data_IF_078804733407
#
_entry.id   IF_078804733407
#
_cell.length_a   1.000
_cell.length_b   1.000
_cell.length_c   1.000
_cell.angle_alpha   90.00
_cell.angle_beta   90.00
_cell.angle_gamma   90.00
#
_symmetry.space_group_name_H-M   'P 1'
#
loop_
_entity.id
_entity.type
_entity.pdbx_description
1 polymer ?
#
# COMPACT_ATOMS: atom_id res chain seq x y z
N UNK A 1 -7.10 7.03 21.84
CA UNK A 1 -5.91 7.42 21.46
C UNK A 1 -4.82 6.46 20.82
N UNK A 2 -3.89 6.98 19.97
CA UNK A 2 -3.23 6.41 19.41
C UNK A 2 -2.43 5.23 19.49
N UNK A 3 -2.14 3.58 18.78
CA UNK A 3 -1.02 2.72 18.97
C UNK A 3 -0.45 3.37 17.77
N UNK A 4 0.80 3.16 18.32
CA UNK A 4 2.33 2.50 17.66
C UNK A 4 2.79 1.20 17.56
N UNK A 5 2.45 0.47 17.00
CA UNK A 5 3.19 -0.92 17.14
C UNK A 5 4.16 -1.00 15.96
N UNK A 6 5.71 -1.79 16.61
CA UNK A 6 6.65 -1.72 15.58
C UNK A 6 6.65 -3.55 16.09
N UNK A 7 7.33 -4.24 14.92
CA UNK A 7 7.28 -5.41 14.03
C UNK A 7 8.83 -5.65 13.62
N UNK A 8 9.76 -5.72 14.34
CA UNK A 8 11.03 -5.64 14.25
C UNK A 8 11.24 -7.32 13.62
N UNK A 9 11.46 -7.41 12.21
CA UNK A 9 12.04 -8.85 12.03
C UNK A 9 13.68 -8.47 11.31
N UNK A 10 13.78 -10.35 11.98
CA UNK A 10 14.83 -10.53 11.37
C UNK A 10 15.72 -11.77 11.25
N UNK A 11 15.74 -11.74 10.01
CA UNK A 11 15.92 -13.52 9.37
C UNK A 11 15.33 -12.87 7.44
N UNK A 12 14.81 -14.27 7.10
CA UNK A 12 14.77 -14.67 5.74
C UNK A 12 13.35 -15.65 5.73
N UNK A 13 12.77 -15.81 4.98
CA UNK A 13 11.86 -16.94 4.12
C UNK A 13 12.41 -17.88 4.69
N UNK A 14 13.31 -18.53 4.17
CA UNK A 14 14.24 -19.74 4.04
C UNK A 14 14.49 -20.36 5.44
N UNK A 15 15.37 -19.24 6.53
CA UNK A 15 15.97 -19.59 7.68
C UNK A 15 14.69 -19.92 8.77
N UNK A 16 13.47 -18.74 8.72
CA UNK A 16 12.88 -18.10 9.42
C UNK A 16 13.22 -17.18 10.13
N UNK A 17 12.04 -16.38 10.75
CA UNK A 17 12.31 -14.57 11.00
C UNK A 17 11.81 -14.88 12.63
N UNK A 18 13.50 -14.28 13.38
CA UNK A 18 12.84 -13.55 14.85
C UNK A 18 12.27 -11.94 14.78
N UNK A 19 11.24 -11.90 15.44
CA UNK A 19 10.56 -11.16 15.78
C UNK A 19 10.26 -10.27 17.00
N UNK A 20 10.59 -9.54 17.02
CA UNK A 20 10.22 -8.32 18.51
C UNK A 20 9.39 -7.49 17.80
N UNK A 21 8.50 -7.41 18.69
CA UNK A 21 7.10 -6.56 18.90
C UNK A 21 7.53 -5.66 19.89
N UNK A 22 6.60 -4.56 19.51
CA UNK A 22 7.11 -3.29 20.64
C UNK A 22 5.76 -2.48 20.83
N UNK A 23 5.11 -2.26 21.28
CA UNK A 23 3.76 -1.30 21.60
C UNK A 23 3.89 -0.25 22.37
N UNK A 24 3.47 0.97 22.03
CA UNK A 24 3.78 2.13 22.45
C UNK A 24 2.16 2.87 22.15
N UNK A 25 1.98 4.09 23.71
CA UNK A 25 1.33 5.10 22.99
C UNK A 25 1.75 5.85 21.88
N UNK A 26 1.20 6.09 21.07
CA UNK A 26 0.98 7.14 20.30
C UNK A 26 0.44 8.46 20.65
N UNK A 27 1.46 9.34 21.38
CA UNK A 27 1.18 10.28 21.77
C UNK A 27 2.90 11.41 21.77
N UNK A 28 1.98 12.62 21.44
CA UNK A 28 3.43 13.55 21.12
C UNK A 28 3.89 14.56 21.90
N UNK A 29 3.62 14.04 23.42
CA UNK A 29 4.77 13.83 24.68
C UNK A 29 5.86 13.06 24.71
N UNK A 30 7.22 13.49 24.47
CA UNK A 30 8.38 12.51 24.34
C UNK A 30 8.57 11.54 24.84
N UNK A 31 7.86 10.99 26.11
CA UNK A 31 7.59 9.33 26.91
C UNK A 31 6.65 8.94 26.31
N UNK A 32 6.76 8.58 25.32
CA UNK A 32 5.72 7.18 24.63
C UNK A 32 6.88 5.76 24.91
N UNK A 33 5.62 6.00 26.31
CA UNK A 33 6.06 4.58 27.20
C UNK A 33 5.75 3.36 26.34
N UNK A 34 6.86 2.16 26.44
CA UNK A 34 6.64 1.14 25.77
C UNK A 34 5.61 0.08 26.78
N UNK A 35 4.53 -0.25 26.31
CA UNK A 35 3.71 -0.83 27.09
C UNK A 35 3.54 -2.52 26.81
N UNK A 36 4.37 -2.98 26.06
CA UNK A 36 4.64 -3.93 26.07
C UNK A 36 5.91 -4.36 24.88
N UNK A 37 6.85 -5.15 25.01
CA UNK A 37 8.26 -5.69 24.42
C UNK A 37 7.83 -7.18 24.19
N UNK A 38 7.87 -7.87 23.11
CA UNK A 38 8.60 -9.37 23.66
C UNK A 38 8.92 -10.00 22.71
N UNK A 39 9.58 -11.02 22.33
CA UNK A 39 9.83 -12.29 21.37
C UNK A 39 9.07 -12.84 20.47
N UNK A 40 8.77 -13.45 19.73
CA UNK A 40 8.59 -14.35 18.91
C UNK A 40 8.96 -14.61 17.61
N UNK A 41 8.43 -15.88 17.11
CA UNK A 41 9.00 -16.31 15.61
C UNK A 41 8.11 -16.28 14.59
N UNK A 42 8.92 -16.52 13.25
CA UNK A 42 7.91 -16.91 12.47
C UNK A 42 8.72 -18.29 11.60
N UNK A 43 8.20 -19.08 11.25
CA UNK A 43 8.84 -20.29 10.75
C UNK A 43 9.63 -19.83 9.24
N UNK A 44 10.42 -20.40 9.03
CA UNK A 44 10.79 -20.68 7.19
C UNK A 44 9.39 -20.88 6.73
N UNK A 45 9.15 -20.71 5.55
CA UNK A 45 8.28 -20.23 4.31
C UNK A 45 8.63 -20.28 3.11
N UNK A 46 9.36 -20.89 2.42
CA UNK A 46 10.05 -21.31 1.13
C UNK A 46 8.60 -20.86 0.37
N UNK A 47 8.06 -21.95 0.43
CA UNK A 47 6.41 -22.07 -0.12
C UNK A 47 5.76 -20.53 -0.58
N UNK A 48 5.85 -19.99 0.62
CA UNK A 48 5.65 -18.65 0.24
C UNK A 48 5.71 -17.52 -0.70
N UNK A 49 7.23 -17.58 -0.82
CA UNK A 49 8.11 -16.68 -1.83
C UNK A 49 7.74 -17.29 -3.25
N UNK A 50 7.47 -18.59 -3.75
CA UNK A 50 7.05 -19.00 -5.06
C UNK A 50 6.21 -18.63 -5.38
N UNK A 51 5.17 -18.71 -4.36
CA UNK A 51 3.69 -17.92 -4.67
C UNK A 51 3.78 -16.64 -4.88
N UNK A 52 4.58 -16.23 -4.15
CA UNK A 52 4.51 -14.18 -4.06
C UNK A 52 5.37 -14.29 -6.03
N UNK A 53 6.32 -15.07 -6.38
CA UNK A 53 6.85 -15.15 -7.19
C UNK A 53 5.85 -15.26 -8.48
N UNK A 54 4.79 -16.07 -8.40
CA UNK A 54 4.47 -16.50 -9.43
C UNK A 54 2.81 -15.61 -9.52
N UNK A 55 2.19 -15.12 -8.24
CA UNK A 55 1.40 -14.39 -8.39
C UNK A 55 1.82 -12.91 -8.97
N UNK A 56 3.27 -12.20 -9.02
CA UNK A 56 3.82 -11.33 -9.55
C UNK A 56 4.13 -11.25 -10.72
N UNK A 57 4.82 -12.62 -11.40
CA UNK A 57 4.68 -12.88 -12.30
C UNK A 57 3.28 -12.60 -13.45
N UNK A 58 1.87 -13.20 -13.19
CA UNK A 58 0.75 -13.15 -13.51
C UNK A 58 0.39 -11.49 -13.57
N UNK A 59 1.04 -10.89 -12.46
CA UNK A 59 0.49 -9.93 -12.23
C UNK A 59 0.86 -8.70 -13.78
N UNK A 60 2.51 -9.15 -13.83
CA UNK A 60 3.10 -8.26 -14.62
C UNK A 60 3.02 -8.45 -16.18
N UNK A 61 2.06 -9.84 -16.46
CA UNK A 61 1.86 -10.37 -17.84
C UNK A 61 0.12 -9.50 -18.06
N UNK A 62 -0.04 -9.61 -16.70
CA UNK A 62 -1.59 -8.29 -17.05
C UNK A 62 -1.34 -6.82 -17.73
N UNK A 63 0.01 -6.24 -16.63
CA UNK A 63 0.34 -4.78 -17.06
C UNK A 63 0.60 -4.85 -18.47
N UNK A 64 1.49 -5.95 -19.13
CA UNK A 64 2.13 -5.36 -20.20
C UNK A 64 0.92 -5.63 -21.23
N UNK A 65 -0.48 -6.39 -20.48
CA UNK A 65 -1.55 -6.39 -21.78
C UNK A 65 -2.37 -5.28 -21.85
N UNK A 66 -2.25 -4.27 -21.07
CA UNK A 66 -3.36 -3.12 -20.61
C UNK A 66 -2.42 -2.06 -21.25
N UNK A 67 -1.14 -2.12 -20.63
CA UNK A 67 -0.17 -0.72 -21.36
C UNK A 67 0.36 -1.09 -22.61
N UNK A 68 0.24 -2.43 -23.51
CA UNK A 68 0.47 -2.05 -25.38
C UNK A 68 -1.03 -1.86 -25.88
N UNK A 69 -1.65 -1.31 -26.01
CA UNK A 69 -2.96 -0.94 -26.53
C UNK A 69 -2.82 -1.10 -27.95
N UNK A 70 -1.76 -1.24 -28.55
CA UNK A 70 -1.61 -1.41 -30.00
C UNK A 70 -0.23 -3.08 -30.51
N UNK A 71 -0.86 -4.29 -30.27
CA UNK A 71 -0.38 -5.09 -31.20
C UNK A 71 -1.09 -5.30 -31.79
N UNK A 72 -0.62 -6.40 -33.30
CA UNK A 72 -1.38 -6.41 -33.80
C UNK A 72 -2.02 -7.41 -34.44
N UNK A 73 -1.95 -8.39 -33.14
CA UNK A 73 -2.42 -9.43 -33.14
C UNK A 73 -3.31 -9.48 -31.49
N UNK A 74 -4.21 -9.96 -32.38
CA UNK A 74 -5.61 -9.41 -31.14
C UNK A 74 -5.48 -11.22 -30.09
N UNK A 75 -4.94 -10.43 -28.71
CA UNK A 75 -5.60 -11.61 -28.25
C UNK A 75 -6.68 -11.62 -27.91
N UNK A 76 -7.56 -12.94 -28.07
CA UNK A 76 -8.81 -12.85 -27.88
C UNK A 76 -9.30 -12.39 -26.35
N UNK A 77 -10.67 -12.36 -26.59
CA UNK A 77 -10.95 -11.60 -24.96
C UNK A 77 -11.00 -12.76 -24.28
N UNK A 78 -11.55 -14.11 -24.92
CA UNK A 78 -11.12 -14.93 -23.96
C UNK A 78 -10.17 -15.34 -22.88
N UNK A 79 -8.97 -14.96 -23.58
CA UNK A 79 -7.07 -15.06 -23.27
C UNK A 79 -6.96 -14.24 -22.06
N UNK A 80 -7.99 -12.88 -22.49
CA UNK A 80 -7.85 -11.60 -20.75
C UNK A 80 -8.13 -12.52 -19.66
N UNK A 81 -9.84 -12.52 -19.81
CA UNK A 81 -10.22 -13.16 -18.95
C UNK A 81 -9.33 -14.25 -18.07
N UNK A 82 -8.88 -14.94 -18.77
CA UNK A 82 -8.27 -16.50 -18.11
C UNK A 82 -7.12 -15.93 -17.55
N UNK A 83 -6.43 -14.90 -17.79
CA UNK A 83 -4.91 -14.66 -17.24
C UNK A 83 -5.22 -13.07 -15.97
N UNK A 84 -6.58 -12.87 -16.22
CA UNK A 84 -7.50 -11.87 -15.03
C UNK A 84 -7.46 -12.76 -13.76
N UNK A 85 -8.34 -14.07 -14.04
CA UNK A 85 -8.99 -15.04 -13.08
C UNK A 85 -7.51 -15.80 -12.61
N UNK A 86 -6.52 -16.39 -13.17
CA UNK A 86 -5.06 -16.99 -12.64
C UNK A 86 -4.56 -15.98 -11.60
N UNK A 87 -4.73 -14.99 -12.54
CA UNK A 87 -3.92 -13.66 -10.85
C UNK A 87 -4.37 -13.20 -10.44
N UNK A 88 -6.05 -13.55 -10.38
CA UNK A 88 -6.55 -13.09 -9.04
C UNK A 88 -6.41 -14.45 -7.73
N UNK A 89 -6.70 -15.48 -8.89
CA UNK A 89 -6.31 -16.80 -7.76
C UNK A 89 -5.70 -16.87 -7.13
N UNK A 90 -4.29 -16.55 -7.59
CA UNK A 90 -2.57 -16.67 -7.31
C UNK A 90 -2.67 -15.85 -5.84
N UNK A 91 -3.23 -14.46 -6.15
CA UNK A 91 -3.56 -13.88 -5.23
C UNK A 91 -4.17 -13.84 -3.88
N UNK A 92 -4.92 -14.55 -4.14
CA UNK A 92 -6.00 -15.04 -3.33
C UNK A 92 -5.02 -16.47 -2.30
N UNK A 93 -4.76 -17.11 -3.25
CA UNK A 93 -4.04 -18.43 -2.47
C UNK A 93 -2.76 -17.32 -1.95
N UNK A 94 -1.80 -16.72 -2.46
CA UNK A 94 -1.08 -16.13 -1.66
C UNK A 94 -1.59 -15.53 -0.48
N UNK A 95 -2.26 -14.71 -0.74
CA UNK A 95 -3.45 -13.97 0.65
C UNK A 95 -3.60 -15.26 2.35
N UNK A 96 -4.24 -16.36 1.36
CA UNK A 96 -4.41 -17.78 2.36
C UNK A 96 -2.92 -18.41 3.35
N UNK A 97 -1.88 -18.41 1.86
CA UNK A 97 -0.67 -18.82 2.88
C UNK A 97 0.03 -17.86 3.71
N UNK A 98 -0.24 -16.65 3.27
CA UNK A 98 0.30 -15.35 4.25
C UNK A 98 -0.06 -15.96 5.62
N UNK A 99 -1.70 -15.78 5.85
CA UNK A 99 -2.19 -15.94 7.17
C UNK A 99 -1.87 -17.36 7.77
N UNK A 100 -2.15 -18.05 6.85
CA UNK A 100 -1.66 -19.53 7.27
C UNK A 100 -0.14 -19.35 8.09
N UNK A 101 1.18 -18.59 7.33
CA UNK A 101 2.56 -18.73 8.13
C UNK A 101 2.33 -17.47 9.13
N UNK A 102 1.51 -16.57 9.32
CA UNK A 102 1.51 -15.72 10.40
C UNK A 102 0.73 -16.40 11.78
N UNK A 103 -0.28 -17.70 11.48
CA UNK A 103 -1.01 -18.55 12.40
C UNK A 103 0.14 -19.31 13.30
N UNK A 104 1.46 -19.45 12.29
CA UNK A 104 2.20 -20.03 13.14
C UNK A 104 2.04 -19.63 14.60
N UNK A 105 2.49 -21.42 15.72
CA UNK A 105 2.43 -21.55 16.81
C UNK A 105 3.39 -20.72 17.51
N UNK A 106 4.65 -20.54 16.84
CA UNK A 106 5.47 -19.92 17.35
C UNK A 106 5.46 -18.36 17.02
N UNK A 107 4.59 -17.72 16.77
CA UNK A 107 4.18 -16.24 16.42
C UNK A 107 3.06 -16.34 17.43
N UNK A 108 2.50 -17.28 17.74
CA UNK A 108 1.19 -17.34 18.74
C UNK A 108 1.08 -15.93 19.67
N UNK A 109 2.46 -15.84 20.59
CA UNK A 109 2.18 -15.04 21.61
C UNK A 109 2.38 -13.70 20.97
N UNK A 110 2.95 -13.24 20.06
CA UNK A 110 2.91 -11.99 19.33
C UNK A 110 1.42 -11.60 18.81
N UNK A 111 0.13 -12.41 18.47
CA UNK A 111 -0.82 -12.22 17.98
C UNK A 111 -1.86 -12.11 19.61
N UNK A 112 -1.54 -13.14 20.41
CA UNK A 112 -2.18 -12.87 21.03
C UNK A 112 -2.17 -11.71 21.96
N UNK A 113 -0.58 -11.20 22.20
CA UNK A 113 -0.22 -9.73 22.82
C UNK A 113 -1.26 -8.57 22.08
N UNK A 114 -1.33 -8.83 20.89
CA UNK A 114 -1.72 -7.75 20.02
C UNK A 114 -3.50 -7.68 20.35
N UNK A 115 -4.39 -9.16 20.51
CA UNK A 115 -4.96 -9.06 20.50
C UNK A 115 -5.76 -8.86 21.69
N UNK A 116 -4.90 -9.05 23.14
CA UNK A 116 -4.66 -8.13 24.42
C UNK A 116 -4.89 -6.66 24.24
N UNK A 117 -4.01 -5.99 23.56
CA UNK A 117 -3.27 -4.78 24.07
C UNK A 117 -4.72 -3.80 23.03
N UNK A 118 -5.22 -4.60 21.96
CA UNK A 118 -5.44 -3.46 20.90
C UNK A 118 -6.99 -3.25 20.94
N UNK A 119 -7.65 -2.24 20.80
CA UNK A 119 -9.03 -1.98 20.85
C UNK A 119 -9.20 -1.86 19.04
N UNK A 120 -10.80 -2.61 19.32
CA UNK A 120 -11.41 -1.97 17.84
C UNK A 120 -11.56 -0.33 17.16
N UNK A 121 -11.74 0.46 18.39
CA UNK A 121 -11.89 1.67 18.01
C UNK A 121 -11.11 3.00 17.88
N UNK A 122 -9.78 1.94 18.75
CA UNK A 122 -8.65 3.30 17.91
C UNK A 122 -7.61 3.16 16.82
N UNK A 123 -7.08 4.00 16.66
CA UNK A 123 -6.16 3.83 15.79
C UNK A 123 -5.08 3.50 15.73
N UNK A 124 -4.39 3.03 14.58
CA UNK A 124 -3.21 1.86 15.19
C UNK A 124 -2.36 2.19 13.86
N UNK A 125 -1.31 2.27 14.38
CA UNK A 125 0.08 2.07 13.02
C UNK A 125 0.92 0.81 13.48
N UNK A 126 0.85 0.45 12.55
CA UNK A 126 1.61 -0.97 12.25
C UNK A 126 2.89 -0.54 11.46
N UNK A 127 3.89 -0.60 11.90
CA UNK A 127 5.94 -0.47 11.43
C UNK A 127 6.62 -1.56 11.23
N UNK A 128 6.46 -2.17 10.15
CA UNK A 128 7.36 -3.01 9.77
C UNK A 128 8.95 -2.68 9.41
N UNK A 129 9.25 -3.23 10.91
CA UNK A 129 10.81 -3.29 10.33
C UNK A 129 11.52 -4.73 9.76
N UNK A 130 11.69 -4.17 8.40
CA UNK A 130 12.43 -5.54 7.61
C UNK A 130 13.67 -5.15 6.93
N UNK A 131 14.92 -5.79 7.31
CA UNK A 131 16.05 -5.72 6.16
C UNK A 131 16.00 -6.19 4.77
N UNK A 132 15.47 -7.73 4.98
CA UNK A 132 14.77 -8.32 3.64
C UNK A 132 13.88 -7.56 3.15
N UNK A 133 13.59 -7.82 1.91
CA UNK A 133 13.20 -7.20 0.74
C UNK A 133 12.29 -7.81 0.03
N UNK A 134 11.78 -8.85 0.54
CA UNK A 134 11.02 -9.91 0.41
C UNK A 134 9.58 -10.32 1.38
N UNK A 135 9.94 -9.96 2.33
CA UNK A 135 9.50 -9.68 3.63
C UNK A 135 8.62 -8.21 3.15
N UNK A 136 9.25 -7.54 3.00
CA UNK A 136 8.54 -6.02 2.85
C UNK A 136 7.92 -5.64 1.74
N UNK A 137 7.80 -6.94 1.08
CA UNK A 137 6.88 -7.05 -0.38
C UNK A 137 5.62 -7.90 -0.02
N UNK A 138 5.72 -8.55 1.20
CA UNK A 138 4.41 -9.38 1.09
C UNK A 138 2.78 -8.36 1.71
N UNK A 139 2.01 -9.24 1.25
CA UNK A 139 0.68 -7.78 1.44
C UNK A 139 0.36 -8.36 3.11
N UNK A 140 1.18 -7.25 4.18
CA UNK A 140 0.50 -7.25 5.25
C UNK A 140 -0.67 -6.68 5.85
N UNK A 141 -1.17 -5.79 4.74
CA UNK A 141 -2.13 -5.33 4.59
C UNK A 141 -3.55 -5.97 4.83
N UNK A 142 -3.11 -7.38 4.35
CA UNK A 142 -4.05 -8.38 4.36
C UNK A 142 -4.07 -9.38 5.56
N UNK A 143 -3.11 -8.64 6.26
CA UNK A 143 -3.21 -9.55 7.82
C UNK A 143 -4.28 -9.76 8.21
N UNK A 144 -5.00 -11.14 8.44
CA UNK A 144 -6.64 -11.28 8.92
C UNK A 144 -6.71 -10.69 10.21
N UNK A 145 -5.43 -9.92 11.24
CA UNK A 145 -5.53 -9.46 12.47
C UNK A 145 -5.81 -8.36 12.74
N UNK A 146 -5.81 -7.73 11.21
CA UNK A 146 -6.03 -6.12 10.68
C UNK A 146 -7.36 -6.10 10.78
N UNK A 147 -8.21 -7.29 10.02
CA UNK A 147 -9.84 -6.52 9.71
C UNK A 147 -10.43 -6.25 11.27
N UNK A 148 -9.73 -6.90 11.76
CA UNK A 148 -10.31 -6.15 13.64
C UNK A 148 -10.52 -5.08 13.87
N UNK A 149 -9.51 -4.03 13.02
CA UNK A 149 -9.21 -2.87 13.11
C UNK A 149 -9.02 -2.20 12.67
N UNK A 150 -10.16 -1.71 11.75
CA UNK A 150 -10.61 -1.05 10.45
C UNK A 150 -9.89 0.49 10.65
N UNK A 151 -9.52 0.91 11.58
CA UNK A 151 -8.23 2.36 11.65
C UNK A 151 -6.84 2.31 11.57
N UNK A 152 -6.40 0.04 11.43
CA UNK A 152 -5.22 -0.03 11.49
C UNK A 152 -4.84 0.37 9.79
N UNK A 153 -3.23 0.71 9.89
CA UNK A 153 -2.30 1.20 9.35
C UNK A 153 -1.19 0.58 8.91
N UNK A 154 -0.70 0.33 7.87
CA UNK A 154 0.29 -0.50 7.98
C UNK A 154 1.60 0.38 7.10
N UNK A 155 2.48 0.55 7.64
CA UNK A 155 4.08 1.32 7.03
C UNK A 155 5.46 0.34 6.92
N UNK A 156 6.04 0.97 6.36
CA UNK A 156 7.79 -0.03 6.20
C UNK A 156 9.18 1.07 6.99
N UNK A 157 9.36 0.63 7.61
CA UNK A 157 10.85 1.17 8.25
C UNK A 157 11.77 0.96 7.95
N UNK A 158 13.09 1.62 7.71
CA UNK A 158 14.21 0.61 7.94
C UNK A 158 14.49 0.41 9.58
N UNK A 159 15.21 -0.85 9.65
CA UNK A 159 15.99 -1.03 10.81
C UNK A 159 16.78 0.30 11.72
N UNK A 160 17.50 1.29 10.77
CA UNK A 160 18.19 2.06 11.14
C UNK A 160 17.86 3.52 10.56
N UNK A 161 17.22 3.93 11.48
CA UNK A 161 16.63 5.51 10.91
C UNK A 161 16.94 6.49 12.19
N UNK A 162 16.64 7.63 11.90
CA UNK A 162 17.15 8.65 13.04
C UNK A 162 15.60 9.57 12.62
N UNK A 163 15.46 9.55 13.47
CA UNK A 163 13.82 10.49 13.80
C UNK A 163 14.02 12.18 13.38
N UNK A 164 13.32 12.46 12.44
CA UNK A 164 13.45 13.56 11.38
C UNK A 164 12.59 14.33 12.45
N UNK A 165 12.60 15.50 13.31
CA UNK A 165 12.07 16.35 13.49
C UNK A 165 10.85 16.87 12.32
N UNK A 166 8.98 16.64 12.59
CA UNK A 166 8.13 17.20 11.18
C UNK A 166 8.48 18.76 11.29
N UNK A 167 8.99 19.27 10.55
CA UNK A 167 8.66 20.69 10.93
C UNK A 167 7.96 21.04 9.65
N UNK A 168 6.46 20.49 9.62
CA UNK A 168 5.35 20.68 8.98
C UNK A 168 5.36 22.20 9.02
N UNK A 169 4.87 23.29 8.14
CA UNK A 169 4.19 24.33 8.25
C UNK A 169 2.71 24.18 8.81
N UNK A 170 2.62 24.80 9.60
CA UNK A 170 1.18 24.91 9.83
C UNK A 170 0.54 26.01 8.93
N UNK A 171 -0.27 25.55 8.19
CA UNK A 171 -1.26 26.08 7.00
C UNK A 171 -2.82 26.27 7.52
N UNK A 172 -3.67 27.39 7.05
CA UNK A 172 -4.47 27.36 7.33
C UNK A 172 -5.65 26.19 5.32
N UNK A 173 -4.50 26.58 4.99
CA UNK A 173 -5.19 26.00 3.94
C UNK A 173 -4.30 24.85 3.10
N UNK A 174 -4.61 23.26 2.61
CA UNK A 174 -3.50 22.23 2.60
C UNK A 174 -3.43 22.33 1.01
N UNK A 175 -2.18 22.16 0.60
CA UNK A 175 -1.43 22.60 -1.01
C UNK A 175 -1.13 21.50 -1.51
N UNK A 176 -2.38 21.12 -2.43
CA UNK A 176 -2.22 19.70 -3.39
C UNK A 176 -1.71 19.83 -4.56
N UNK A 177 -0.52 18.78 -5.34
CA UNK A 177 -0.31 18.81 -5.96
C UNK A 177 -0.67 17.63 -6.82
N UNK A 178 -1.52 17.52 -7.66
CA UNK A 178 -2.22 16.85 -8.70
C UNK A 178 -1.10 16.56 -9.86
N UNK A 179 -0.48 15.35 -10.19
CA UNK A 179 0.35 15.45 -11.26
C UNK A 179 -0.24 14.11 -12.33
N UNK A 180 -1.14 14.45 -13.54
CA UNK A 180 -1.86 13.32 -14.14
C UNK A 180 -0.87 13.07 -15.03
N UNK A 181 -0.70 11.83 -15.80
CA UNK A 181 -0.13 11.00 -16.38
C UNK A 181 -0.72 11.08 -18.06
N UNK A 182 -0.46 10.20 -18.58
CA UNK A 182 -0.69 9.72 -20.16
C UNK A 182 -2.02 10.12 -20.01
N UNK A 183 -2.79 10.83 -21.02
CA UNK A 183 -3.93 10.75 -21.13
C UNK A 183 -4.41 9.87 -22.01
N UNK A 184 -3.69 8.87 -22.82
CA UNK A 184 -4.55 8.23 -23.54
C UNK A 184 -5.42 6.69 -23.21
N UNK A 185 -6.56 6.99 -23.50
CA UNK A 185 -7.10 5.99 -22.40
C UNK A 185 -7.65 5.99 -21.31
N UNK A 186 -8.30 7.41 -20.72
CA UNK A 186 -7.89 7.91 -19.60
C UNK A 186 -8.97 8.88 -19.31
N UNK A 187 -10.10 9.07 -18.63
CA UNK A 187 -10.71 10.48 -18.36
C UNK A 187 -9.78 11.03 -17.35
N UNK A 188 -8.64 12.07 -17.80
CA UNK A 188 -8.17 13.03 -16.99
C UNK A 188 -8.71 13.82 -16.86
N UNK A 189 -10.39 14.14 -17.71
CA UNK A 189 -11.03 15.65 -17.02
C UNK A 189 -12.46 15.30 -16.01
N UNK A 190 -12.41 13.41 -15.43
CA UNK A 190 -12.71 13.12 -15.01
C UNK A 190 -12.39 13.31 -13.39
N UNK A 191 -11.34 13.30 -13.36
CA UNK A 191 -9.99 13.17 -11.96
C UNK A 191 -9.98 15.12 -11.73
N UNK A 192 -9.76 15.59 -12.91
CA UNK A 192 -9.58 17.30 -13.04
C UNK A 192 -11.19 17.60 -12.56
N UNK A 193 -12.09 17.56 -12.62
CA UNK A 193 -13.65 17.75 -11.99
C UNK A 193 -13.64 17.29 -10.26
N UNK A 194 -12.96 16.25 -10.28
CA UNK A 194 -13.27 15.41 -9.34
C UNK A 194 -12.24 16.57 -8.25
N UNK A 195 -10.58 17.02 -8.70
CA UNK A 195 -10.00 17.66 -7.68
C UNK A 195 -10.51 18.72 -7.77
N UNK A 196 -11.18 19.40 -8.81
CA UNK A 196 -12.40 21.24 -8.93
C UNK A 196 -13.32 20.91 -7.52
N UNK A 197 -14.03 19.59 -7.30
CA UNK A 197 -14.62 19.58 -6.12
C UNK A 197 -14.37 19.69 -4.62
N UNK A 198 -13.09 19.57 -4.44
CA UNK A 198 -12.47 19.41 -3.15
C UNK A 198 -13.00 21.05 -2.66
N UNK A 199 -12.74 21.20 -1.05
CA UNK A 199 -13.66 21.89 -0.34
C UNK A 199 -12.45 23.44 -0.69
N UNK A 200 -13.12 24.66 -0.60
CA UNK A 200 -12.39 26.08 -0.33
C UNK A 200 -11.11 25.96 0.06
N UNK A 201 -11.25 25.34 0.87
CA UNK A 201 -9.61 25.06 2.34
C UNK A 201 -8.91 24.13 1.52
N UNK A 202 -8.57 24.01 0.34
CA UNK A 202 -7.75 23.21 -0.65
C UNK A 202 -7.12 24.13 -1.89
N UNK A 203 -5.43 24.28 -1.75
CA UNK A 203 -5.02 24.89 -2.69
C UNK A 203 -4.40 23.70 -4.01
N UNK A 204 -5.27 23.24 -4.72
CA UNK A 204 -4.85 22.40 -5.68
C UNK A 204 -4.10 23.09 -7.05
N UNK A 205 -2.97 22.25 -7.39
CA UNK A 205 -2.52 22.38 -8.87
C UNK A 205 -1.91 21.47 -9.28
N UNK A 206 -2.87 21.35 -10.49
CA UNK A 206 -2.97 20.06 -11.32
C UNK A 206 -2.55 19.99 -12.60
N UNK A 207 -1.16 19.58 -12.68
CA UNK A 207 -0.05 19.35 -13.53
C UNK A 207 -0.75 17.72 -14.54
N UNK A 208 -0.94 18.30 -16.55
CA UNK A 208 -1.21 17.61 -16.97
C UNK A 208 0.01 17.12 -18.16
N UNK A 209 0.41 15.80 -17.63
CA UNK A 209 1.47 15.38 -18.67
C UNK A 209 2.69 16.22 -18.99
N UNK A 210 3.19 16.52 -17.42
CA UNK A 210 4.29 17.29 -17.34
C UNK A 210 5.54 16.77 -17.90
N UNK A 211 6.26 17.91 -18.37
CA UNK A 211 7.48 17.32 -19.18
C UNK A 211 8.35 17.11 -17.51
N UNK A 212 9.48 16.47 -17.31
CA UNK A 212 10.56 16.33 -16.30
C UNK A 212 10.75 17.27 -15.80
N UNK A 213 11.33 18.11 -16.49
CA UNK A 213 11.65 19.81 -15.86
C UNK A 213 10.36 20.82 -14.94
N UNK A 214 9.61 20.65 -15.80
CA UNK A 214 8.50 21.18 -14.85
C UNK A 214 8.10 20.22 -13.78
N UNK A 215 7.98 19.08 -13.65
CA UNK A 215 7.88 18.38 -12.43
C UNK A 215 8.54 18.59 -11.55
N UNK A 216 9.50 18.30 -12.07
CA UNK A 216 10.87 19.09 -10.40
C UNK A 216 10.55 20.54 -10.48
N UNK A 217 10.37 21.38 -11.01
CA UNK A 217 10.10 22.43 -10.78
C UNK A 217 9.10 22.67 -9.48
N UNK A 218 7.99 22.45 -9.87
CA UNK A 218 6.75 22.00 -8.92
C UNK A 218 6.98 21.17 -7.58
N UNK A 219 7.64 20.18 -7.75
CA UNK A 219 7.90 19.05 -6.21
C UNK A 219 8.44 20.25 -5.28
N UNK A 220 10.11 20.81 -6.14
CA UNK A 220 10.76 21.63 -5.17
C UNK A 220 10.28 22.98 -4.97
N UNK A 221 9.28 23.21 -5.29
CA UNK A 221 8.16 24.74 -4.84
C UNK A 221 8.99 25.23 -3.48
N UNK A 222 8.81 25.78 -2.84
CA UNK A 222 9.88 26.79 -1.50
C UNK A 222 8.67 26.42 -0.82
N UNK A 223 7.65 26.57 -1.03
CA UNK A 223 6.51 26.50 0.17
C UNK A 223 6.02 25.69 -0.23
N UNK A 224 6.40 23.98 -0.76
CA UNK A 224 6.02 22.84 -0.36
C UNK A 224 4.23 22.28 -0.44
N UNK A 225 4.67 20.94 -0.21
CA UNK A 225 3.25 20.43 -0.83
C UNK A 225 2.81 19.49 0.72
N UNK A 226 1.42 19.85 0.82
CA UNK A 226 0.91 19.18 1.98
C UNK A 226 0.29 17.57 1.80
N UNK A 227 0.04 17.94 -0.27
CA UNK A 227 -0.38 16.08 -0.53
C UNK A 227 0.04 16.23 -1.80
N UNK A 228 0.79 15.01 -2.39
CA UNK A 228 1.00 14.60 -3.57
C UNK A 228 -0.06 13.28 -3.92
N UNK A 229 -0.39 14.18 -5.28
CA UNK A 229 -1.59 13.00 -5.94
C UNK A 229 -1.20 12.73 -6.99
N UNK A 230 -1.20 11.13 -7.54
CA UNK A 230 -0.78 10.06 -8.33
C UNK A 230 -1.49 10.01 -8.84
N UNK A 231 -2.96 9.87 -9.83
CA UNK A 231 -3.80 8.77 -10.28
C UNK A 231 -3.13 8.01 -10.58
N UNK A 232 -3.63 6.46 -10.14
CA UNK A 232 -3.50 5.31 -11.06
C UNK A 232 -4.47 5.19 -12.19
N UNK A 233 -3.57 4.94 -13.57
CA UNK A 233 -3.73 4.53 -14.70
C UNK A 233 -4.86 3.11 -14.71
N UNK A 234 -6.21 3.49 -14.75
CA UNK A 234 -7.53 2.57 -14.87
C UNK A 234 -7.79 2.98 -16.56
N UNK A 235 -7.83 1.91 -17.25
CA UNK A 235 -8.40 2.73 -19.08
C UNK A 235 -9.97 2.90 -18.61
N UNK A 236 -10.48 3.86 -19.30
CA UNK A 236 -11.87 4.15 -18.96
C UNK A 236 -12.71 3.44 -19.81
N UNK A 237 -13.76 2.71 -18.91
CA UNK A 237 -14.53 1.44 -19.27
C UNK A 237 -15.43 2.38 -20.16
N UNK A 238 -15.58 2.31 -21.49
CA UNK A 238 -15.91 2.35 -22.38
C UNK A 238 -17.92 1.75 -22.15
N UNK A 239 -18.57 2.57 -21.35
CA UNK A 239 -19.85 2.63 -21.37
C UNK A 239 -20.07 2.75 -22.85
N UNK A 240 -21.05 1.15 -23.51
CA UNK A 240 -21.22 0.76 -24.50
C UNK A 240 -22.61 1.34 -24.09
N UNK A 241 -23.12 2.36 -25.27
CA UNK A 241 -24.36 2.73 -24.96
C UNK A 241 -24.85 1.87 -25.49
N UNK A 242 -26.90 1.45 -25.37
CA UNK A 242 -27.31 0.79 -26.12
C UNK A 242 -27.62 1.37 -27.22
N UNK A 243 -27.66 0.51 -28.68
CA UNK A 243 -27.74 0.95 -29.59
C UNK A 243 -29.67 0.98 -29.85
N UNK A 244 -30.42 2.06 -30.00
CA UNK A 244 -31.09 2.10 -29.67
C UNK A 244 -31.75 1.66 -31.51
N UNK A 245 -32.18 0.57 -31.55
CA UNK A 245 -33.33 -0.23 -32.60
C UNK A 245 -34.51 0.31 -32.62
N UNK A 246 -34.47 1.45 -34.03
CA UNK A 246 -35.32 2.08 -34.58
C UNK A 246 -36.22 0.85 -35.49
#
# INVERSE_FOLDING_TARGET
MAKLITLDLEGDLHQGIAVTLEIRTDTVEDAATIQARIKGKLPAATGLLEQYHQWHSLYHSLSLLFRLGDRPNPITSGSRTHILTDCQKAAEQLSEQFNTWLAAESFRPIREQLLEKLSVHEAVRLILQAEDTHLRRLPWHLWDLLQRYPKAEVALSPRVYERVESISPTRTHARILAVLGDCTGIDVEGDRQLLATLPDGAETVVLVEPERQELQKYLWDAQGWDILFLPDTAPATQTVKPDKLS
#
